data_IF_670428143205
#
_entry.id   IF_670428143205
#
_cell.length_a   1.000
_cell.length_b   1.000
_cell.length_c   1.000
_cell.angle_alpha   90.00
_cell.angle_beta   90.00
_cell.angle_gamma   90.00
#
_symmetry.space_group_name_H-M   'P 1'
#
loop_
_entity.id
_entity.type
_entity.pdbx_description
1 polymer ?
#
# COMPACT_ATOMS: atom_id res chain seq x y z
N UNK A 1 -2.63 0.30 2.88
CA UNK A 1 -3.47 1.61 2.80
C UNK A 1 -4.87 1.45 3.40
N UNK A 2 -5.45 2.71 4.12
CA UNK A 2 -6.27 3.04 4.95
C UNK A 2 -7.33 3.68 3.96
N UNK A 3 -8.56 3.18 4.23
CA UNK A 3 -9.90 4.25 3.64
C UNK A 3 -10.65 4.35 4.92
N UNK A 4 -10.70 5.87 4.98
CA UNK A 4 -11.24 6.38 6.15
C UNK A 4 -12.92 6.27 6.28
N UNK A 5 -12.99 7.05 4.92
CA UNK A 5 -14.50 7.20 4.61
C UNK A 5 -15.47 5.42 4.84
N UNK A 6 -14.61 4.78 4.39
CA UNK A 6 -15.32 3.32 3.73
C UNK A 6 -15.03 2.08 4.92
N UNK A 7 -14.23 2.86 5.87
CA UNK A 7 -13.71 2.21 6.83
C UNK A 7 -13.08 1.00 6.35
N UNK A 8 -12.25 0.84 5.60
CA UNK A 8 -11.74 0.04 4.99
C UNK A 8 -10.19 0.05 4.54
N UNK A 9 -9.67 -1.17 4.80
CA UNK A 9 -7.68 -1.30 4.99
C UNK A 9 -7.53 -2.50 4.08
N UNK A 10 -6.36 -2.54 3.33
CA UNK A 10 -5.35 -3.19 3.32
C UNK A 10 -3.70 -3.28 3.71
N UNK A 11 -3.29 -4.24 4.00
CA UNK A 11 -1.86 -4.09 4.22
C UNK A 11 -0.95 -5.36 3.55
N UNK A 12 -0.09 -5.02 3.23
CA UNK A 12 0.94 -6.29 2.18
C UNK A 12 1.75 -6.56 3.25
N UNK A 13 2.23 -8.12 3.23
CA UNK A 13 3.83 -8.61 4.36
C UNK A 13 3.80 -9.60 3.35
N UNK A 14 5.00 -9.74 3.65
CA UNK A 14 5.31 -11.38 3.24
C UNK A 14 5.66 -12.46 4.50
N UNK A 15 5.17 -13.40 4.05
CA UNK A 15 4.99 -14.70 4.69
C UNK A 15 5.89 -15.39 3.86
N UNK A 16 6.96 -16.24 4.57
CA UNK A 16 7.47 -17.70 3.88
C UNK A 16 8.39 -17.27 2.59
N UNK A 17 8.58 -15.78 2.32
CA UNK A 17 8.93 -15.56 0.67
C UNK A 17 7.93 -14.86 -0.01
N UNK A 18 6.58 -15.35 0.05
CA UNK A 18 5.46 -14.87 -0.30
C UNK A 18 4.95 -13.72 -0.36
N UNK A 19 4.67 -12.50 -1.14
CA UNK A 19 3.98 -11.82 -1.08
C UNK A 19 2.48 -12.31 0.17
N UNK A 20 1.59 -11.37 0.81
CA UNK A 20 -0.07 -11.76 1.21
C UNK A 20 -0.30 -10.37 1.25
N UNK A 21 -1.47 -10.22 1.28
CA UNK A 21 -2.16 -8.90 1.95
C UNK A 21 -3.34 -9.68 2.75
N UNK A 22 -3.47 -8.77 3.54
CA UNK A 22 -4.54 -8.53 4.31
C UNK A 22 -5.35 -7.61 4.10
N UNK A 23 -7.03 -7.75 3.93
CA UNK A 23 -7.66 -6.65 3.84
C UNK A 23 -8.81 -6.73 4.43
N UNK A 24 -9.58 -6.09 4.90
CA UNK A 24 -10.61 -5.88 5.38
C UNK A 24 -11.53 -4.74 5.11
N UNK A 25 -12.88 -4.89 4.69
CA UNK A 25 -13.67 -3.84 4.42
C UNK A 25 -14.37 -3.83 2.95
N UNK A 26 -15.03 -3.15 2.22
CA UNK A 26 -15.77 -3.14 1.54
C UNK A 26 -14.82 -2.53 0.10
N UNK A 27 -14.82 -3.18 -0.64
CA UNK A 27 -13.55 -2.95 -2.47
C UNK A 27 -13.02 -3.99 -2.29
N UNK A 28 -12.43 -3.67 -3.84
CA UNK A 28 -11.09 -4.17 -3.97
C UNK A 28 -9.90 -3.44 -4.36
N UNK A 29 -9.85 -3.52 -3.32
CA UNK A 29 -7.96 -2.60 -2.22
C UNK A 29 -7.04 -3.35 -2.86
N UNK A 30 -7.16 -4.73 -2.91
CA UNK A 30 -6.30 -5.47 -3.33
C UNK A 30 -5.49 -5.22 -4.51
N UNK A 31 -6.53 -4.94 -5.67
CA UNK A 31 -5.76 -4.48 -7.14
C UNK A 31 -4.89 -3.31 -7.08
N UNK A 32 -5.48 -2.32 -6.38
CA UNK A 32 -4.71 -0.63 -5.83
C UNK A 32 -3.31 -0.97 -5.03
N UNK A 33 -3.25 -2.03 -3.86
CA UNK A 33 -2.23 -2.08 -3.61
C UNK A 33 -1.28 -3.04 -3.84
N UNK A 34 -1.50 -4.05 -4.89
CA UNK A 34 -0.60 -4.75 -5.85
C UNK A 34 -0.25 -3.71 -7.18
N UNK A 35 -0.97 -3.30 -7.39
CA UNK A 35 -0.55 -2.19 -8.35
C UNK A 35 0.49 -1.03 -7.66
N UNK A 36 0.67 -1.07 -6.64
CA UNK A 36 1.77 -0.08 -5.49
C UNK A 36 2.83 -0.94 -5.44
N UNK A 37 2.52 -2.12 -4.91
CA UNK A 37 3.73 -3.34 -4.76
C UNK A 37 4.05 -3.29 -6.14
N UNK A 38 3.95 -3.20 -7.42
CA UNK A 38 4.26 -3.54 -8.42
C UNK A 38 5.42 -2.46 -8.79
N UNK A 39 4.32 -1.22 -8.68
CA UNK A 39 5.56 -0.40 -8.71
C UNK A 39 7.03 0.23 -8.04
N UNK A 40 6.44 -0.21 -6.43
CA UNK A 40 7.60 -0.31 -5.99
C UNK A 40 8.40 -1.36 -6.41
N UNK A 41 8.94 -2.17 -6.61
CA UNK A 41 9.53 -2.88 -7.14
C UNK A 41 10.19 -2.82 -8.52
N UNK A 42 9.68 -1.83 -9.63
CA UNK A 42 9.98 -1.49 -10.60
C UNK A 42 11.02 -0.48 -10.24
N UNK A 43 10.46 0.36 -9.08
CA UNK A 43 11.07 1.68 -8.75
C UNK A 43 12.99 0.98 -7.83
N UNK A 44 13.23 -0.48 -7.85
CA UNK A 44 14.36 -0.35 -7.04
C UNK A 44 13.80 -1.12 -5.80
N UNK A 45 12.56 -1.47 -5.61
CA UNK A 45 12.11 -1.71 -4.19
C UNK A 45 13.09 -0.92 -2.92
N UNK A 46 12.83 0.23 -3.16
CA UNK A 46 13.55 1.27 -1.96
C UNK A 46 13.23 0.96 -0.55
N UNK A 47 13.86 0.64 0.18
CA UNK A 47 13.68 0.54 1.83
C UNK A 47 12.55 1.53 2.14
N UNK A 48 12.14 0.87 3.60
CA UNK A 48 10.99 1.92 4.09
C UNK A 48 11.45 3.05 4.77
N UNK A 49 12.78 3.22 5.00
CA UNK A 49 13.08 4.62 5.68
C UNK A 49 13.21 5.40 4.36
N UNK A 50 13.28 5.27 3.45
CA UNK A 50 13.41 6.47 1.56
C UNK A 50 11.64 6.31 1.59
N UNK A 51 10.48 5.41 2.18
CA UNK A 51 9.29 5.87 1.91
C UNK A 51 8.56 7.08 2.81
N UNK A 52 8.09 8.43 2.05
CA UNK A 52 7.30 9.02 2.76
C UNK A 52 5.93 8.53 2.31
N UNK A 53 5.15 8.96 3.36
CA UNK A 53 3.17 8.96 3.74
C UNK A 53 2.88 10.37 3.66
N UNK A 54 2.43 10.77 2.74
CA UNK A 54 1.28 12.28 2.61
C UNK A 54 0.15 11.80 2.93
N UNK A 55 -0.56 12.37 4.19
CA UNK A 55 -2.00 12.27 4.43
C UNK A 55 -2.41 13.29 4.51
N UNK A 56 -3.37 13.67 3.55
CA UNK A 56 -4.25 14.98 3.45
C UNK A 56 -5.60 14.69 3.29
N UNK A 57 -6.38 16.34 2.94
CA UNK A 57 -7.80 16.16 2.69
C UNK A 57 -7.73 15.34 1.30
N UNK A 58 -7.09 15.61 0.27
CA UNK A 58 -7.10 14.97 -0.77
C UNK A 58 -6.85 13.48 -0.60
N UNK A 59 -6.79 12.75 0.22
CA UNK A 59 -6.09 11.27 0.45
C UNK A 59 -4.96 11.00 0.99
N UNK A 60 -4.56 9.78 0.02
CA UNK A 60 -3.05 9.28 0.18
C UNK A 60 -2.21 9.71 -0.79
N UNK A 61 -1.01 10.03 -0.41
CA UNK A 61 0.10 10.15 -1.54
C UNK A 61 1.51 9.09 -0.92
N UNK A 62 1.67 8.33 -1.53
CA UNK A 62 3.12 7.46 -1.34
C UNK A 62 4.42 8.20 -2.79
N UNK A 63 5.37 8.60 -1.69
CA UNK A 63 6.52 9.17 -2.42
C UNK A 63 7.72 8.31 -2.00
N UNK A 64 8.61 8.00 -2.84
CA UNK A 64 10.22 7.43 -2.43
C UNK A 64 10.59 8.71 -2.99
N UNK A 65 12.11 8.91 -1.86
CA UNK A 65 13.35 10.08 -2.24
C UNK A 65 14.09 9.54 -1.36
#
# INVERSE_FOLDING_TARGET
MIDVDTESWAVVFQDGGRWMVRQRGVGRRWDQITERVTQWQTDGSPPADRMRLYVGPGGQRLSWT
#
